data_IF_283864459783
#
_entry.id   IF_283864459783
#
_cell.length_a   1.000
_cell.length_b   1.000
_cell.length_c   1.000
_cell.angle_alpha   90.00
_cell.angle_beta   90.00
_cell.angle_gamma   90.00
#
_symmetry.space_group_name_H-M   'P 1'
#
loop_
_entity.id
_entity.type
_entity.pdbx_description
1 polymer ?
#
# COMPACT_ATOMS: atom_id res chain seq x y z
N UNK A 1 9.06 12.31 27.17
CA UNK A 1 7.83 12.84 27.06
C UNK A 1 6.60 13.02 27.41
N UNK A 2 6.24 13.75 28.53
CA UNK A 2 5.36 13.48 29.64
C UNK A 2 3.99 13.66 29.01
N UNK A 3 3.10 13.27 30.19
CA UNK A 3 1.85 12.69 30.17
C UNK A 3 0.62 14.23 29.93
N UNK A 4 1.26 15.39 29.41
CA UNK A 4 0.23 16.30 29.24
C UNK A 4 -0.31 16.21 27.75
N UNK A 5 -2.00 16.55 28.13
CA UNK A 5 -2.44 16.46 27.29
C UNK A 5 -2.57 17.82 26.67
N UNK A 6 -2.68 18.40 25.86
CA UNK A 6 -2.83 19.92 24.89
C UNK A 6 -4.06 19.04 23.84
N UNK A 7 -5.38 20.42 24.69
CA UNK A 7 -6.16 20.27 24.09
C UNK A 7 -6.51 21.31 23.09
N UNK A 8 -6.96 21.24 21.74
CA UNK A 8 -6.98 22.07 21.01
C UNK A 8 -8.34 22.50 20.38
N UNK A 9 -9.06 23.87 20.51
CA UNK A 9 -10.48 23.58 20.15
C UNK A 9 -10.16 24.79 18.87
N UNK A 10 -10.96 23.88 17.58
CA UNK A 10 -11.26 24.55 16.60
C UNK A 10 -11.93 25.92 16.84
N UNK A 11 -11.22 26.96 16.25
CA UNK A 11 -12.18 28.61 16.47
C UNK A 11 -13.54 27.93 15.29
N UNK A 12 -14.36 28.59 15.39
CA UNK A 12 -15.82 28.58 15.04
C UNK A 12 -15.97 28.90 13.51
N UNK A 13 -15.21 27.65 12.70
CA UNK A 13 -15.27 27.96 10.90
C UNK A 13 -16.65 27.40 10.54
N UNK A 14 -17.51 28.42 9.38
CA UNK A 14 -17.81 27.45 8.61
C UNK A 14 -17.44 26.76 7.41
N UNK A 15 -17.76 25.35 7.91
CA UNK A 15 -17.10 24.59 6.55
C UNK A 15 -17.90 24.69 5.04
N UNK A 16 -17.40 24.93 4.04
CA UNK A 16 -17.82 24.99 2.95
C UNK A 16 -17.73 23.61 2.33
N UNK A 17 -18.93 23.09 1.27
CA UNK A 17 -18.51 22.08 0.93
C UNK A 17 -17.81 21.94 -0.40
N UNK A 18 -16.77 21.06 -0.46
CA UNK A 18 -15.60 21.08 -1.36
C UNK A 18 -14.42 22.08 -1.15
N UNK A 19 -14.70 22.46 0.01
CA UNK A 19 -13.07 23.33 0.00
C UNK A 19 -12.33 22.17 1.56
N UNK A 20 -10.75 22.59 1.26
CA UNK A 20 -9.86 21.74 2.00
C UNK A 20 -9.42 22.64 3.56
N UNK A 21 -9.87 22.41 4.84
CA UNK A 21 -9.23 23.54 5.47
C UNK A 21 -8.31 23.02 6.38
N UNK A 22 -6.80 23.44 5.67
CA UNK A 22 -5.15 22.92 6.54
C UNK A 22 -4.91 24.26 7.68
N UNK A 23 -5.18 23.66 8.42
CA UNK A 23 -4.36 24.28 9.80
C UNK A 23 -2.91 24.02 10.19
N UNK A 24 -2.00 25.10 10.03
CA UNK A 24 -0.77 24.88 10.71
C UNK A 24 -0.52 24.77 12.07
N UNK A 25 -0.21 23.97 12.31
CA UNK A 25 0.24 24.04 14.12
C UNK A 25 1.54 23.97 14.62
N UNK A 26 1.63 24.87 15.39
CA UNK A 26 3.09 24.95 15.31
C UNK A 26 3.09 24.28 17.26
N UNK A 27 3.51 23.21 17.44
CA UNK A 27 4.04 22.42 19.25
C UNK A 27 4.80 23.03 19.84
N UNK A 28 4.80 24.22 21.16
CA UNK A 28 5.47 24.51 21.72
C UNK A 28 5.92 23.86 22.77
N UNK A 29 6.77 23.91 23.95
CA UNK A 29 6.83 23.71 25.34
C UNK A 29 5.72 24.47 26.12
N UNK A 30 5.25 25.05 25.77
CA UNK A 30 4.14 26.25 26.33
C UNK A 30 2.60 26.44 26.00
N UNK A 31 2.71 25.29 24.59
CA UNK A 31 1.01 25.04 24.38
C UNK A 31 1.49 24.73 22.81
N UNK A 32 0.14 25.28 21.85
CA UNK A 32 -0.44 24.42 20.26
C UNK A 32 -0.57 26.01 20.04
N UNK A 33 0.30 26.64 19.29
CA UNK A 33 -0.21 27.81 18.25
C UNK A 33 -1.00 26.90 17.08
N UNK A 34 -2.14 27.36 16.85
CA UNK A 34 -2.99 27.29 15.34
C UNK A 34 -2.35 28.76 14.46
N UNK A 35 -1.85 28.62 13.39
CA UNK A 35 -2.10 29.43 12.55
C UNK A 35 -3.51 30.17 11.84
N UNK A 36 -3.47 30.86 10.97
CA UNK A 36 -4.90 31.26 10.46
C UNK A 36 -4.94 29.89 9.47
N UNK A 37 -6.28 29.84 8.84
CA UNK A 37 -6.89 28.23 8.48
C UNK A 37 -6.36 28.96 6.68
N UNK A 38 -5.73 28.13 6.13
CA UNK A 38 -5.74 28.31 5.10
C UNK A 38 -7.10 27.10 4.02
N UNK A 39 -7.78 28.17 3.71
CA UNK A 39 -8.51 27.73 2.46
C UNK A 39 -8.09 27.71 1.63
N UNK A 40 -7.91 26.41 0.65
CA UNK A 40 -7.73 25.92 -0.42
C UNK A 40 -9.27 25.54 -1.16
N UNK A 41 -9.34 25.34 -2.07
CA UNK A 41 -10.33 24.77 -3.18
C UNK A 41 -9.86 23.49 -3.30
N UNK A 42 -10.72 22.58 -3.29
CA UNK A 42 -10.44 20.90 -3.42
C UNK A 42 -9.30 21.02 -4.89
N UNK A 43 -8.16 21.40 -4.40
CA UNK A 43 -7.60 20.97 -5.76
C UNK A 43 -6.85 19.64 -5.45
N UNK A 44 -7.47 19.01 -6.85
CA UNK A 44 -6.30 17.34 -6.55
C UNK A 44 -4.91 18.18 -6.38
N UNK A 45 -4.52 17.58 -5.37
CA UNK A 45 -2.94 17.82 -5.05
C UNK A 45 -2.24 17.40 -6.30
N UNK A 46 -1.98 18.23 -6.91
CA UNK A 46 -1.11 18.44 -8.24
C UNK A 46 0.36 18.39 -8.02
N UNK A 47 0.83 17.25 -7.00
CA UNK A 47 2.34 16.36 -7.14
C UNK A 47 2.02 15.54 -8.92
N UNK A 48 2.10 16.22 -9.33
CA UNK A 48 2.12 15.50 -10.64
C UNK A 48 0.94 13.92 -10.77
N UNK A 49 -0.11 14.31 -11.50
CA UNK A 49 -0.92 12.69 -11.96
C UNK A 49 -1.22 12.04 -11.70
N UNK A 50 -0.38 11.88 -10.14
CA UNK A 50 -0.39 10.66 -9.12
C UNK A 50 -1.79 10.42 -8.14
N UNK A 51 -2.79 10.34 -8.42
CA UNK A 51 -3.77 10.03 -7.25
C UNK A 51 -3.17 9.53 -5.71
N UNK A 52 -3.23 10.31 -4.81
CA UNK A 52 -2.94 9.53 -3.69
C UNK A 52 -4.72 8.83 -3.78
N UNK A 53 -4.73 7.29 -3.26
CA UNK A 53 -5.82 6.62 -2.84
C UNK A 53 -6.34 7.30 -2.34
N UNK A 54 -7.84 7.64 -2.53
CA UNK A 54 -9.08 8.83 -2.07
C UNK A 54 -9.32 7.43 -0.88
N UNK A 55 -9.77 8.06 0.22
CA UNK A 55 -10.46 6.97 1.30
C UNK A 55 -11.64 6.41 1.07
N UNK A 56 -12.06 7.00 0.01
CA UNK A 56 -13.22 5.76 -0.92
C UNK A 56 -12.78 4.27 -1.02
N UNK A 57 -11.36 4.70 -1.20
CA UNK A 57 -10.55 3.12 -1.78
C UNK A 57 -10.02 2.75 -0.43
N UNK A 58 -10.63 3.19 0.64
CA UNK A 58 -9.88 2.10 1.54
C UNK A 58 -11.12 1.71 2.44
N UNK A 59 -10.96 0.44 3.04
CA UNK A 59 -11.61 -0.27 4.29
C UNK A 59 -11.32 -0.21 5.43
N UNK A 60 -12.74 0.16 6.28
CA UNK A 60 -12.43 0.03 7.78
C UNK A 60 -11.99 -1.67 8.11
N UNK A 61 -11.52 -1.95 9.13
CA UNK A 61 -11.24 -3.08 9.70
C UNK A 61 -11.29 -2.95 11.11
N UNK A 62 -12.47 -3.68 11.44
CA UNK A 62 -12.57 -3.63 12.99
C UNK A 62 -11.90 -4.44 13.76
N UNK A 63 -11.64 -3.54 14.75
CA UNK A 63 -10.84 -4.25 16.32
C UNK A 63 -11.22 -5.84 16.11
N UNK A 64 -10.31 -7.07 16.32
CA UNK A 64 -11.16 -8.29 17.13
C UNK A 64 -9.89 -9.06 17.06
N UNK A 65 -10.23 -10.32 17.62
CA UNK A 65 -9.37 -11.33 18.11
C UNK A 65 -9.88 -12.67 16.97
N UNK A 66 -8.59 -12.80 15.91
CA UNK A 66 -8.85 -14.17 15.41
C UNK A 66 -8.10 -15.27 16.07
N UNK A 67 -7.70 -16.20 15.33
CA UNK A 67 -6.91 -17.35 14.78
C UNK A 67 -6.04 -17.23 13.77
N UNK A 68 -4.61 -16.85 14.47
CA UNK A 68 -3.99 -16.84 13.15
C UNK A 68 -3.26 -17.94 13.12
N UNK A 69 -3.00 -17.78 11.85
CA UNK A 69 -1.96 -19.15 11.32
C UNK A 69 -3.41 -20.36 10.27
N UNK A 70 -2.46 -21.48 9.87
CA UNK A 70 -3.44 -22.62 9.38
C UNK A 70 -3.62 -23.90 10.32
N UNK A 71 -4.37 -24.33 10.25
CA UNK A 71 -4.53 -26.15 11.46
C UNK A 71 -3.73 -27.21 10.66
N UNK A 72 -3.44 -27.49 11.55
CA UNK A 72 -2.37 -29.01 11.06
C UNK A 72 -2.31 -30.28 10.11
N UNK A 73 -3.97 -29.95 9.36
CA UNK A 73 -4.42 -30.92 8.52
C UNK A 73 -5.09 -30.18 7.25
N UNK A 74 -4.46 -28.68 6.80
CA UNK A 74 -4.61 -27.59 5.64
C UNK A 74 -3.85 -28.66 5.07
N UNK A 75 -3.91 -28.57 3.63
CA UNK A 75 -3.30 -28.82 2.49
C UNK A 75 -2.53 -27.63 1.97
N UNK A 76 -1.02 -28.03 1.61
CA UNK A 76 -0.16 -27.20 1.19
C UNK A 76 0.54 -26.05 2.27
N UNK A 77 0.05 -26.41 3.65
CA UNK A 77 0.49 -26.04 5.03
C UNK A 77 2.45 -26.17 5.31
N UNK A 78 2.45 -24.65 5.48
CA UNK A 78 4.25 -24.59 6.08
C UNK A 78 4.32 -25.34 7.53
N UNK A 79 5.26 -25.76 7.89
CA UNK A 79 5.58 -25.94 9.29
C UNK A 79 5.64 -25.25 10.74
N UNK A 80 5.96 -23.67 10.35
CA UNK A 80 5.46 -22.28 11.01
C UNK A 80 4.30 -21.79 11.24
N UNK A 81 3.63 -22.22 10.44
CA UNK A 81 1.86 -21.71 10.54
C UNK A 81 1.16 -22.17 11.57
N UNK A 82 2.20 -21.98 12.89
CA UNK A 82 1.09 -22.31 14.07
C UNK A 82 0.25 -21.27 14.34
N UNK A 83 -1.15 -22.18 14.67
CA UNK A 83 -2.28 -21.40 14.64
C UNK A 83 -2.14 -21.09 16.73
N UNK A 84 -1.78 -19.56 16.60
CA UNK A 84 -2.03 -18.80 17.51
C UNK A 84 -3.47 -17.66 17.55
N UNK A 85 -3.67 -17.33 19.08
CA UNK A 85 -5.05 -16.47 19.13
C UNK A 85 -4.42 -14.97 19.07
N UNK A 86 -4.74 -14.01 17.79
CA UNK A 86 -4.02 -12.27 17.78
C UNK A 86 -4.91 -11.45 18.45
N UNK A 87 -4.81 -10.45 18.88
CA UNK A 87 -5.86 -9.23 19.02
C UNK A 87 -5.25 -7.75 18.65
N UNK A 88 -6.47 -7.77 17.88
CA UNK A 88 -6.22 -6.68 17.09
C UNK A 88 -7.02 -5.00 17.83
N UNK A 89 -6.31 -4.76 19.19
CA UNK A 89 -6.81 -3.75 20.04
C UNK A 89 -7.81 -2.38 19.00
N UNK A 90 -7.03 -1.87 18.29
CA UNK A 90 -7.84 -1.07 17.17
C UNK A 90 -8.23 -1.01 15.91
N UNK A 91 -9.25 -0.41 15.33
CA UNK A 91 -9.79 -0.46 14.38
C UNK A 91 -8.44 0.43 13.37
N UNK A 92 -8.00 -0.63 11.84
CA UNK A 92 -7.43 0.63 10.89
C UNK A 92 -8.17 0.61 10.01
N UNK A 93 -7.56 1.11 8.75
CA UNK A 93 -8.16 1.10 7.04
C UNK A 93 -7.04 0.60 6.09
N UNK A 94 -7.73 -0.44 5.46
CA UNK A 94 -6.52 -1.26 4.65
C UNK A 94 -7.06 -0.72 3.21
N UNK A 95 -6.25 -0.82 2.23
CA UNK A 95 -6.30 -0.32 0.88
C UNK A 95 -7.37 -1.51 0.44
N UNK A 96 -8.17 -1.18 -0.44
CA UNK A 96 -9.01 -2.30 -1.34
C UNK A 96 -8.96 -2.94 -2.33
N UNK A 97 -7.45 -2.53 -2.88
CA UNK A 97 -6.62 -2.83 -4.14
C UNK A 97 -5.43 -2.84 -3.53
N UNK A 98 -4.29 -4.02 -4.96
CA UNK A 98 -2.61 -3.80 -4.56
C UNK A 98 -2.40 -2.57 -5.15
N UNK A 99 -1.29 -1.78 -4.44
CA UNK A 99 -0.93 -0.53 -5.16
C UNK A 99 -1.14 -0.68 -6.93
N UNK A 100 -1.16 0.23 -7.34
CA UNK A 100 -0.95 0.03 -9.25
C UNK A 100 0.30 0.49 -9.77
N UNK A 101 0.75 0.19 -10.85
CA UNK A 101 2.27 0.54 -11.57
C UNK A 101 1.39 2.06 -11.85
N UNK A 102 0.61 2.48 -11.75
CA UNK A 102 0.57 4.30 -12.04
C UNK A 102 0.59 4.58 -11.16
N UNK A 103 -0.09 4.32 -9.47
CA UNK A 103 0.78 4.84 -8.46
C UNK A 103 1.41 5.10 -8.21
N UNK A 104 2.33 3.86 -8.49
CA UNK A 104 3.90 3.54 -8.14
C UNK A 104 4.59 4.70 -9.20
N UNK A 105 4.22 4.80 -10.57
CA UNK A 105 4.90 5.42 -11.29
C UNK A 105 5.06 6.87 -10.99
N UNK A 106 3.58 7.24 -10.25
CA UNK A 106 3.23 8.67 -9.70
C UNK A 106 4.17 8.92 -8.29
N UNK A 107 4.27 8.28 -7.75
CA UNK A 107 5.40 8.86 -6.54
C UNK A 107 6.89 8.76 -6.95
N UNK A 108 7.57 8.00 -7.99
CA UNK A 108 8.45 7.87 -8.09
C UNK A 108 8.94 8.88 -8.85
N UNK A 109 7.58 9.96 -10.09
CA UNK A 109 7.68 10.80 -10.36
C UNK A 109 7.42 11.94 -9.54
N UNK A 110 7.30 11.88 -8.46
CA UNK A 110 7.09 13.03 -7.34
C UNK A 110 8.61 13.29 -7.33
N UNK A 111 8.41 12.29 -6.57
CA UNK A 111 10.60 12.14 -5.47
C UNK A 111 11.62 12.23 -6.76
N UNK A 112 10.99 12.30 -8.12
CA UNK A 112 12.50 12.45 -9.07
C UNK A 112 12.32 14.05 -9.37
N UNK A 113 11.11 14.62 -9.25
CA UNK A 113 10.65 16.39 -9.49
C UNK A 113 11.70 17.10 -7.83
N UNK A 114 11.29 16.11 -6.68
CA UNK A 114 12.39 16.50 -5.99
C UNK A 114 13.51 16.79 -5.93
N UNK A 115 13.95 15.77 -6.68
CA UNK A 115 15.47 15.89 -7.06
C UNK A 115 16.03 14.52 -5.87
N UNK A 116 15.18 14.22 -5.38
CA UNK A 116 16.03 12.63 -4.20
C UNK A 116 16.23 11.48 -4.98
N UNK A 117 15.97 11.03 -6.01
CA UNK A 117 15.88 10.13 -6.95
C UNK A 117 17.52 9.90 -7.26
N UNK A 118 18.28 8.68 -7.15
CA UNK A 118 19.83 8.02 -7.45
C UNK A 118 18.94 6.97 -8.42
N UNK A 119 19.77 6.67 -9.42
CA UNK A 119 19.63 6.03 -10.42
C UNK A 119 20.76 4.70 -10.24
N UNK A 120 20.86 3.36 -10.42
CA UNK A 120 21.75 2.64 -10.48
C UNK A 120 21.58 1.44 -10.85
N UNK A 121 22.69 0.29 -10.72
CA UNK A 121 22.68 -1.36 -10.80
C UNK A 121 22.55 -1.81 -9.83
N UNK A 122 20.82 -2.58 -9.97
CA UNK A 122 20.90 -3.51 -8.56
C UNK A 122 20.81 -4.82 -9.01
N UNK A 123 22.27 -5.51 -8.77
CA UNK A 123 21.98 -7.24 -8.96
C UNK A 123 21.16 -8.03 -9.14
N UNK A 124 20.80 -8.67 -9.44
CA UNK A 124 20.93 -9.07 -10.75
C UNK A 124 19.59 -7.96 -11.66
N UNK A 125 19.56 -6.69 -11.84
CA UNK A 125 18.65 -6.01 -12.65
C UNK A 125 19.58 -4.51 -12.78
N UNK A 126 19.79 -3.98 -14.09
CA UNK A 126 20.42 -3.26 -14.63
C UNK A 126 20.03 -1.61 -14.08
N UNK A 127 19.10 -1.58 -14.05
CA UNK A 127 18.61 -0.21 -13.52
C UNK A 127 17.45 0.04 -12.08
N UNK A 128 18.32 0.52 -10.95
CA UNK A 128 17.28 0.39 -10.27
C UNK A 128 17.42 1.99 -9.43
N UNK A 129 15.81 2.12 -8.61
CA UNK A 129 16.07 3.49 -8.23
C UNK A 129 16.37 3.33 -6.71
N UNK A 130 16.77 4.64 -6.10
CA UNK A 130 17.26 4.73 -4.61
C UNK A 130 16.44 5.96 -4.12
N UNK A 131 16.75 6.22 -3.17
CA UNK A 131 16.49 7.62 -2.25
C UNK A 131 17.98 8.16 -2.15
N UNK A 132 18.35 9.18 -2.42
CA UNK A 132 19.41 10.13 -1.90
C UNK A 132 20.10 10.01 -0.70
N UNK A 133 21.08 9.06 -0.35
CA UNK A 133 21.82 9.22 0.97
C UNK A 133 21.23 7.84 1.61
N UNK A 134 20.34 7.00 0.72
CA UNK A 134 19.97 5.54 1.39
C UNK A 134 21.00 4.58 1.62
N UNK A 135 21.20 3.66 2.17
CA UNK A 135 22.04 2.75 2.40
C UNK A 135 22.23 1.87 1.42
N UNK A 136 21.89 2.12 0.30
CA UNK A 136 21.87 0.98 -0.87
C UNK A 136 21.03 -0.15 -1.17
N UNK A 137 19.99 -0.19 -0.30
CA UNK A 137 18.72 -0.72 -0.60
C UNK A 137 17.47 0.12 -2.18
N UNK A 138 17.62 -0.43 -3.04
CA UNK A 138 16.64 0.32 -3.82
C UNK A 138 15.28 -0.33 -3.69
N UNK A 139 14.33 1.20 -4.13
CA UNK A 139 12.89 1.40 -3.75
C UNK A 139 12.51 0.06 -4.97
N UNK A 140 12.66 0.04 -6.09
CA UNK A 140 12.06 -0.24 -7.13
C UNK A 140 13.38 -0.98 -8.34
N UNK A 141 12.84 -1.87 -8.83
CA UNK A 141 14.24 -2.39 -10.48
C UNK A 141 13.19 -2.49 -11.46
N UNK A 142 13.89 -1.94 -12.07
CA UNK A 142 13.44 -1.44 -13.75
C UNK A 142 12.74 -3.10 -14.27
N UNK A 143 11.83 -3.07 -14.77
CA UNK A 143 11.17 -4.17 -15.42
C UNK A 143 11.79 -4.58 -17.07
N UNK A 144 12.29 -3.30 -17.78
CA UNK A 144 12.20 -3.25 -19.16
C UNK A 144 13.02 -4.69 -19.56
N UNK A 145 13.43 -5.19 -18.97
CA UNK A 145 14.52 -6.67 -18.94
C UNK A 145 13.72 -7.63 -18.69
N UNK A 146 13.15 -7.54 -17.51
CA UNK A 146 12.39 -8.92 -17.32
C UNK A 146 10.98 -9.25 -17.00
N UNK A 147 10.43 -8.10 -17.23
CA UNK A 147 8.45 -8.55 -17.28
C UNK A 147 8.13 -7.43 -17.98
N UNK A 148 6.91 -7.48 -18.60
CA UNK A 148 6.62 -6.66 -19.53
C UNK A 148 5.15 -6.32 -18.57
N UNK A 149 4.81 -6.16 -17.39
CA UNK A 149 3.55 -6.25 -16.28
C UNK A 149 3.97 -5.28 -15.21
N UNK A 150 4.81 -4.17 -15.55
CA UNK A 150 5.65 -3.71 -14.22
C UNK A 150 5.70 -2.11 -15.04
N UNK A 151 6.70 -0.83 -14.51
CA UNK A 151 6.97 -0.07 -14.48
C UNK A 151 8.23 0.77 -15.09
N UNK A 152 8.37 1.55 -16.23
CA UNK A 152 9.88 1.58 -16.78
C UNK A 152 10.31 2.72 -16.56
N UNK A 153 11.62 3.13 -16.63
CA UNK A 153 11.87 4.39 -16.60
C UNK A 153 12.36 4.62 -17.98
N UNK A 154 12.03 6.27 -18.34
CA UNK A 154 12.61 6.88 -19.37
C UNK A 154 13.99 7.14 -19.39
N UNK A 155 15.20 6.76 -20.01
CA UNK A 155 16.82 7.46 -19.94
C UNK A 155 17.09 8.57 -20.14
N UNK A 156 15.99 9.56 -20.83
CA UNK A 156 16.46 10.74 -21.61
C UNK A 156 16.19 11.87 -20.35
N UNK A 157 14.92 11.67 -19.89
CA UNK A 157 14.57 12.50 -18.73
C UNK A 157 14.13 12.12 -17.59
N UNK A 158 14.41 10.86 -17.18
CA UNK A 158 13.91 10.19 -15.78
C UNK A 158 13.14 9.77 -15.42
N UNK A 159 11.66 10.34 -15.90
CA UNK A 159 10.69 10.07 -15.71
C UNK A 159 10.05 8.23 -15.48
N UNK A 160 9.38 8.17 -15.09
CA UNK A 160 8.75 6.48 -14.54
C UNK A 160 7.02 6.30 -15.21
N UNK A 161 6.66 5.21 -16.22
CA UNK A 161 5.70 5.16 -16.40
C UNK A 161 5.13 4.07 -16.56
N UNK A 162 3.80 2.76 -16.51
CA UNK A 162 3.50 2.15 -16.33
C UNK A 162 3.91 1.93 -17.90
N UNK A 163 3.64 0.33 -17.75
CA UNK A 163 3.67 -0.90 -19.26
C UNK A 163 2.71 -0.04 -19.45
N UNK A 164 2.61 -0.05 -21.21
CA UNK A 164 1.39 0.12 -21.89
C UNK A 164 0.33 -0.84 -21.80
N UNK A 165 -0.60 -0.62 -20.99
CA UNK A 165 -1.79 -2.25 -20.93
C UNK A 165 -1.96 -2.52 -19.47
N UNK A 166 -0.67 -1.76 -18.60
CA UNK A 166 -0.93 -1.91 -17.49
C UNK A 166 -0.80 -1.25 -16.21
N UNK A 167 -1.34 -0.37 -16.71
CA UNK A 167 -1.92 0.97 -15.48
C UNK A 167 -2.24 0.45 -14.15
N UNK A 168 -2.98 -0.38 -14.11
CA UNK A 168 -4.18 -0.84 -13.22
C UNK A 168 -3.68 -2.55 -12.61
N UNK A 169 -2.29 -2.51 -13.17
CA UNK A 169 -1.87 -4.18 -12.64
C UNK A 169 -1.24 -3.62 -11.58
N UNK A 170 -1.14 -4.37 -10.29
CA UNK A 170 -0.10 -4.50 -9.22
C UNK A 170 1.45 -3.92 -9.68
N UNK A 171 2.21 -3.05 -8.79
CA UNK A 171 3.32 -2.97 -9.11
C UNK A 171 4.54 -4.08 -9.12
N UNK A 172 5.32 -4.62 -9.42
CA UNK A 172 6.17 -5.51 -9.34
C UNK A 172 7.05 -4.52 -9.00
N UNK A 173 8.19 -5.71 -8.81
CA UNK A 173 9.93 -5.52 -7.96
C UNK A 173 9.87 -4.39 -7.36
N UNK A 174 8.94 -4.26 -6.52
CA UNK A 174 9.22 -3.31 -5.43
C UNK A 174 9.74 -4.11 -4.31
N UNK A 175 10.81 -3.14 -3.51
CA UNK A 175 11.79 -3.87 -2.31
C UNK A 175 10.80 -3.77 -1.19
N UNK A 176 11.01 -3.86 -0.30
CA UNK A 176 9.92 -4.01 0.68
C UNK A 176 10.53 -2.16 1.28
N UNK A 177 11.70 -1.66 1.13
CA UNK A 177 11.92 -0.32 1.42
C UNK A 177 11.19 0.39 0.22
N UNK A 178 11.21 0.18 -1.05
CA UNK A 178 10.04 1.18 -2.06
C UNK A 178 8.37 1.01 -1.32
N UNK A 179 8.18 0.04 -1.27
CA UNK A 179 6.69 -0.48 -0.24
C UNK A 179 6.65 0.37 0.70
N UNK A 180 7.76 0.77 2.18
CA UNK A 180 7.55 1.75 3.04
C UNK A 180 7.79 3.04 2.29
N UNK A 181 8.73 3.30 1.42
CA UNK A 181 9.01 4.67 1.24
C UNK A 181 7.91 5.07 0.67
N UNK A 182 7.15 4.47 -0.58
CA UNK A 182 5.75 4.80 -1.04
C UNK A 182 4.62 5.07 0.40
N UNK A 183 4.84 3.83 1.05
CA UNK A 183 3.33 4.03 2.18
C UNK A 183 3.74 5.85 2.97
N UNK A 184 5.06 5.99 3.30
CA UNK A 184 5.54 6.92 4.12
C UNK A 184 5.17 8.36 3.38
N UNK A 185 5.65 8.47 2.33
CA UNK A 185 4.94 9.39 1.36
C UNK A 185 3.48 9.82 1.08
N UNK A 186 2.43 9.15 1.48
CA UNK A 186 1.23 9.06 1.17
C UNK A 186 0.66 9.47 2.89
N UNK A 187 1.53 9.15 3.71
CA UNK A 187 0.90 8.92 5.49
C UNK A 187 0.26 7.83 5.75
N UNK A 188 0.70 6.74 4.93
CA UNK A 188 0.36 5.28 5.19
C UNK A 188 1.50 4.46 5.67
N UNK A 189 1.27 3.14 6.08
CA UNK A 189 2.01 2.31 6.71
C UNK A 189 1.89 1.13 6.22
N UNK A 190 2.81 0.17 5.49
CA UNK A 190 2.71 -1.24 5.73
C UNK A 190 1.87 -1.82 6.80
N UNK A 191 1.00 -2.68 6.55
CA UNK A 191 0.27 -3.84 7.77
C UNK A 191 1.50 -4.32 7.93
N UNK A 192 1.25 -4.64 9.68
CA UNK A 192 1.59 -6.00 10.05
C UNK A 192 1.37 -7.27 9.52
N UNK A 193 2.11 -8.39 9.34
CA UNK A 193 1.36 -9.76 8.58
C UNK A 193 0.06 -10.27 9.70
N UNK A 194 0.15 -9.92 10.59
CA UNK A 194 -1.22 -10.28 11.87
C UNK A 194 -2.30 -9.83 11.00
N UNK A 195 -2.22 -7.99 11.19
CA UNK A 195 -3.08 -6.63 10.11
C UNK A 195 -3.80 -7.72 8.81
N UNK A 196 -2.63 -7.88 7.59
CA UNK A 196 -3.29 -8.66 6.68
C UNK A 196 -3.40 -9.50 7.29
N UNK A 197 -2.93 -11.00 7.62
CA UNK A 197 -3.83 -12.31 7.53
C UNK A 197 -5.80 -12.03 8.11
N UNK A 198 -5.62 -11.38 9.34
CA UNK A 198 -6.85 -10.58 9.64
C UNK A 198 -7.81 -10.20 8.88
N UNK A 199 -7.38 -9.50 7.91
CA UNK A 199 -8.00 -8.02 6.91
C UNK A 199 -8.44 -9.66 5.42
N UNK A 200 -7.43 -10.43 5.54
CA UNK A 200 -7.50 -11.11 4.32
C UNK A 200 -8.85 -12.30 4.66
N UNK A 201 -8.65 -13.22 6.02
CA UNK A 201 -9.56 -14.06 6.45
C UNK A 201 -11.15 -13.16 7.00
N UNK A 202 -11.21 -11.71 7.18
CA UNK A 202 -12.54 -11.41 7.22
C UNK A 202 -13.53 -11.93 7.50
N UNK A 203 -13.19 -12.95 9.02
CA UNK A 203 -14.24 -13.52 9.79
C UNK A 203 -14.15 -14.33 9.52
N UNK A 204 -13.52 -15.36 8.45
CA UNK A 204 -13.77 -16.47 8.41
C UNK A 204 -12.72 -17.57 8.92
N UNK A 205 -12.55 -19.13 8.93
CA UNK A 205 -11.84 -19.46 9.72
C UNK A 205 -11.36 -20.67 8.87
N UNK A 206 -11.75 -20.54 7.58
CA UNK A 206 -11.60 -21.49 6.45
C UNK A 206 -10.07 -21.28 5.62
N UNK A 207 -10.02 -21.89 4.77
CA UNK A 207 -8.76 -21.90 3.65
C UNK A 207 -8.09 -20.61 2.85
N UNK A 208 -9.33 -20.46 2.30
CA UNK A 208 -9.80 -19.44 2.01
C UNK A 208 -10.98 -18.47 2.69
N UNK A 209 -11.05 -16.96 2.52
CA UNK A 209 -11.92 -15.72 3.16
C UNK A 209 -13.52 -16.42 2.34
N UNK A 210 -13.47 -17.07 1.31
CA UNK A 210 -14.86 -17.69 0.86
C UNK A 210 -14.99 -19.57 0.63
N UNK A 211 -14.32 -20.15 1.44
CA UNK A 211 -14.32 -21.50 1.85
C UNK A 211 -13.12 -22.20 1.69
N UNK A 212 -12.93 -23.42 1.56
CA UNK A 212 -11.76 -24.51 2.23
C UNK A 212 -11.22 -24.97 0.42
N UNK A 213 -11.90 -24.33 -0.62
CA UNK A 213 -11.32 -24.89 -2.22
C UNK A 213 -10.74 -23.95 -2.96
N UNK A 214 -10.07 -23.60 -3.62
CA UNK A 214 -9.64 -22.64 -4.48
C UNK A 214 -10.72 -22.41 -5.54
N UNK A 215 -11.01 -21.02 -5.50
CA UNK A 215 -11.92 -20.35 -6.73
C UNK A 215 -11.20 -19.35 -7.13
N UNK A 216 -11.57 -19.47 -8.83
CA UNK A 216 -11.38 -18.21 -9.92
C UNK A 216 -11.83 -17.47 -10.23
N UNK A 217 -13.06 -17.36 -9.21
CA UNK A 217 -14.09 -16.18 -8.89
C UNK A 217 -13.29 -15.08 -8.19
N UNK A 218 -12.61 -15.63 -7.22
CA UNK A 218 -12.15 -14.76 -5.73
C UNK A 218 -10.71 -14.38 -5.98
N UNK A 219 -9.49 -15.17 -6.67
CA UNK A 219 -7.96 -15.34 -6.95
C UNK A 219 -7.78 -15.30 -8.05
N UNK A 220 -6.98 -14.51 -8.93
CA UNK A 220 -6.01 -14.74 -9.84
C UNK A 220 -4.70 -15.97 -9.30
N UNK A 221 -4.82 -17.36 -9.84
CA UNK A 221 -3.51 -18.21 -9.48
C UNK A 221 -2.75 -18.92 -10.67
N UNK A 222 -2.23 -19.89 -10.02
CA UNK A 222 -1.12 -20.32 -11.59
C UNK A 222 -2.64 -20.91 -12.79
N UNK A 223 -3.81 -21.97 -12.81
CA UNK A 223 -4.59 -22.15 -12.68
C UNK A 223 -5.68 -21.51 -13.78
N UNK A 224 -5.93 -20.55 -13.69
CA UNK A 224 -6.64 -19.56 -14.59
C UNK A 224 -5.25 -18.29 -14.61
N UNK A 225 -4.17 -18.37 -14.57
CA UNK A 225 -3.42 -17.51 -15.52
C UNK A 225 -3.03 -16.79 -16.26
N UNK A 226 -3.63 -17.30 -17.70
CA UNK A 226 -3.71 -17.22 -19.03
C UNK A 226 -3.87 -16.14 -20.05
N UNK A 227 -3.25 -15.39 -20.61
CA UNK A 227 -1.97 -15.12 -20.55
C UNK A 227 -1.07 -15.19 -19.01
N UNK A 228 -0.04 -15.36 -18.72
CA UNK A 228 0.71 -15.55 -17.78
C UNK A 228 1.40 -14.21 -17.56
N UNK A 229 1.19 -13.68 -16.17
CA UNK A 229 1.39 -12.38 -15.78
C UNK A 229 0.68 -11.77 -14.54
N UNK A 230 0.71 -10.46 -14.22
CA UNK A 230 0.14 -10.20 -13.31
C UNK A 230 -1.50 -9.82 -14.19
N UNK A 231 -2.30 -9.01 -13.05
CA UNK A 231 -3.98 -9.16 -13.90
C UNK A 231 -4.58 -7.78 -13.23
N UNK A 232 -4.91 -6.87 -13.91
CA UNK A 232 -5.35 -6.12 -13.68
C UNK A 232 -6.40 -5.94 -11.68
N UNK A 233 -5.79 -5.29 -10.88
CA UNK A 233 -6.83 -4.99 -9.98
C UNK A 233 -8.23 -5.16 -9.37
N UNK A 234 -8.85 -5.62 -8.26
CA UNK A 234 -10.23 -5.74 -8.42
C UNK A 234 -10.83 -6.24 -9.47
N UNK A 235 -10.82 -6.90 -10.46
CA UNK A 235 -11.32 -7.65 -11.49
C UNK A 235 -11.84 -9.14 -10.78
N UNK A 236 -11.76 -9.63 -9.68
CA UNK A 236 -12.39 -10.82 -9.13
C UNK A 236 -13.40 -10.25 -7.93
N UNK A 237 -13.77 -11.28 -7.50
CA UNK A 237 -14.90 -10.81 -6.59
C UNK A 237 -13.95 -10.63 -4.95
N UNK A 238 -14.40 -9.63 -4.09
CA UNK A 238 -13.87 -9.10 -3.10
C UNK A 238 -14.32 -10.53 -1.77
N UNK A 239 -13.24 -10.15 -0.85
CA UNK A 239 -13.38 -10.91 0.56
C UNK A 239 -14.97 -10.08 1.04
N UNK A 240 -15.65 -10.66 2.32
CA UNK A 240 -16.61 -10.75 2.88
C UNK A 240 -16.59 -8.82 3.18
N UNK A 241 -15.07 -8.27 3.47
CA UNK A 241 -14.87 -7.10 3.98
C UNK A 241 -14.51 -5.75 2.92
N UNK A 242 -14.55 -6.50 1.07
CA UNK A 242 -14.52 -5.84 0.49
C UNK A 242 -13.18 -5.54 -0.03
N UNK A 243 -12.36 -6.28 0.77
CA UNK A 243 -10.82 -6.51 0.08
C UNK A 243 -10.90 -7.36 -1.33
N UNK A 244 -9.74 -7.02 -2.37
CA UNK A 244 -9.29 -7.51 -3.78
C UNK A 244 -8.42 -7.77 -3.38
N UNK A 245 -7.89 -9.40 -4.25
CA UNK A 245 -6.83 -9.52 -4.66
C UNK A 245 -6.39 -10.36 -3.20
N UNK A 246 -6.89 -10.48 -2.34
CA UNK A 246 -6.26 -11.35 -0.78
C UNK A 246 -5.91 -12.39 -1.20
N UNK A 247 -6.11 -13.50 -2.24
CA UNK A 247 -5.84 -14.59 -2.32
C UNK A 247 -5.22 -15.11 -3.85
N UNK A 248 -4.07 -13.85 -4.01
CA UNK A 248 -3.46 -13.85 -5.58
C UNK A 248 -2.97 -13.00 -5.92
N UNK A 249 -2.27 -13.05 -7.43
CA UNK A 249 -2.18 -11.86 -8.26
C UNK A 249 -0.36 -11.77 -7.91
N UNK A 250 -0.02 -11.09 -6.77
CA UNK A 250 1.38 -10.97 -6.67
C UNK A 250 1.08 -11.04 -4.88
N UNK A 251 2.65 -11.15 -4.38
CA UNK A 251 2.96 -11.26 -2.85
C UNK A 251 2.88 -9.68 -2.83
N UNK A 252 2.93 -9.43 -1.00
CA UNK A 252 2.16 -8.36 -0.70
C UNK A 252 3.75 -8.14 0.41
N UNK A 253 3.85 -7.05 0.77
CA UNK A 253 5.31 -6.80 2.01
C UNK A 253 4.32 -6.36 3.18
N UNK A 254 4.84 -7.39 4.25
CA UNK A 254 4.26 -6.44 5.88
C UNK A 254 5.26 -5.90 6.08
N UNK A 255 4.60 -5.60 7.47
CA UNK A 255 5.93 -4.35 7.92
C UNK A 255 7.18 -4.92 9.03
N UNK A 256 6.73 -6.33 9.04
CA UNK A 256 7.43 -7.06 10.67
C UNK A 256 7.96 -8.15 9.61
N UNK A 257 9.07 -8.49 10.39
CA UNK A 257 10.00 -10.15 9.71
C UNK A 257 8.96 -11.39 9.88
N UNK A 258 8.74 -11.99 8.67
CA UNK A 258 8.23 -13.25 8.73
C UNK A 258 9.07 -14.03 9.96
N UNK A 259 8.85 -14.61 11.13
CA UNK A 259 9.30 -15.15 12.24
C UNK A 259 8.90 -16.65 12.71
#
# INVERSE_FOLDING_TARGET
IGSDIYKWSVPSVTFESGKNYIYPLTIRKTGIDAGTPIIADWQTNDHGTGTAVELKDFVRIPAGTFLMGSPEDEPGRDSDEKQHWVTLSKDFYMSKYQVTNAQYAAFLNAKHAEGVLEYGVAYPFKDAAYLTGSTGEPLVRDCNSMSKWGITRNSSDGTWSPVSGYENHPVIYVTWYGAKAYADYYGYSLPTEAQWEYACRAGTTTAYSYGDTADGDYMWYTENNDPRGTKEVGTKLPNPWGLYNMHGNVREWCSDWYG
#
